data_IF_168448262415
#
_entry.id   IF_168448262415
#
_cell.length_a   1.000
_cell.length_b   1.000
_cell.length_c   1.000
_cell.angle_alpha   90.00
_cell.angle_beta   90.00
_cell.angle_gamma   90.00
#
_symmetry.space_group_name_H-M   'P 1'
#
loop_
_entity.id
_entity.type
_entity.pdbx_description
1 polymer ?
#
# COMPACT_ATOMS: atom_id res chain seq x y z
N UNK A 1 16.51 27.28 -3.64
CA UNK A 1 16.96 26.21 -3.34
C UNK A 1 17.03 25.55 -2.18
N UNK A 2 16.03 24.94 -0.93
CA UNK A 2 16.21 24.96 0.12
C UNK A 2 16.34 23.33 0.41
N UNK A 3 17.20 22.97 1.47
CA UNK A 3 17.45 22.20 1.72
C UNK A 3 16.51 21.73 2.81
N UNK A 4 15.49 20.78 2.87
CA UNK A 4 14.41 20.16 3.51
C UNK A 4 14.89 18.80 4.00
N UNK A 5 14.67 18.83 5.35
CA UNK A 5 14.98 17.44 5.96
C UNK A 5 13.64 16.25 6.23
N UNK A 6 13.51 15.41 6.37
CA UNK A 6 12.40 14.35 6.54
C UNK A 6 13.53 13.31 7.34
N UNK A 7 12.83 13.31 8.54
CA UNK A 7 13.17 12.18 9.68
C UNK A 7 11.82 11.04 9.80
N UNK A 8 12.18 10.16 10.29
CA UNK A 8 10.70 9.31 10.81
C UNK A 8 11.66 7.99 11.34
N UNK A 9 10.75 8.29 12.69
CA UNK A 9 11.47 7.15 13.88
C UNK A 9 10.39 6.46 14.26
N UNK A 10 11.03 4.97 15.15
CA UNK A 10 10.28 4.03 15.19
C UNK A 10 10.19 4.83 16.80
N UNK A 11 8.98 4.24 17.81
CA UNK A 11 9.18 4.56 19.17
C UNK A 11 10.05 3.25 19.67
N UNK A 12 10.82 2.49 19.01
CA UNK A 12 11.25 1.41 20.02
C UNK A 12 12.70 0.51 20.00
N UNK A 13 13.15 1.95 18.86
CA UNK A 13 14.96 0.82 18.74
C UNK A 13 15.76 2.20 18.15
N UNK A 14 15.37 3.56 17.73
CA UNK A 14 16.53 4.37 17.18
C UNK A 14 16.21 5.83 17.69
N UNK A 15 17.55 6.09 17.92
CA UNK A 15 17.25 7.69 18.72
C UNK A 15 17.02 8.72 17.57
N UNK A 16 16.19 9.73 17.62
CA UNK A 16 15.27 10.17 16.67
C UNK A 16 16.49 11.57 16.41
N UNK A 17 17.58 11.61 17.38
CA UNK A 17 18.54 12.87 17.67
C UNK A 17 19.45 12.28 16.82
N UNK A 18 20.17 11.21 16.47
CA UNK A 18 21.13 10.49 15.18
C UNK A 18 20.89 11.23 13.82
N UNK A 19 19.55 10.99 13.97
CA UNK A 19 18.74 11.19 12.49
C UNK A 19 19.07 12.53 11.96
N UNK A 20 18.40 13.67 13.33
CA UNK A 20 17.99 15.09 13.27
C UNK A 20 19.71 15.52 13.10
N UNK A 21 20.72 14.91 13.48
CA UNK A 21 21.92 15.71 13.75
C UNK A 21 22.44 15.76 12.62
N UNK A 22 22.69 13.92 11.92
CA UNK A 22 23.25 14.60 10.35
C UNK A 22 22.39 14.68 9.61
N UNK A 23 21.49 14.91 9.40
CA UNK A 23 20.06 15.97 8.88
C UNK A 23 21.10 17.27 8.83
N UNK A 24 20.78 17.70 9.80
CA UNK A 24 21.33 19.20 10.23
C UNK A 24 22.90 19.90 9.69
N UNK A 25 23.76 18.62 10.01
CA UNK A 25 25.32 18.97 9.39
C UNK A 25 25.18 18.61 8.06
N UNK A 26 24.53 17.99 7.24
CA UNK A 26 24.36 17.96 5.95
C UNK A 26 23.75 19.74 5.39
N UNK A 27 23.11 20.19 6.42
CA UNK A 27 22.71 21.96 6.16
C UNK A 27 21.03 21.64 6.19
N UNK A 28 20.36 20.91 6.45
CA UNK A 28 19.02 21.22 6.47
C UNK A 28 18.32 22.22 6.99
N UNK A 29 18.16 23.50 6.46
CA UNK A 29 17.07 24.20 7.02
C UNK A 29 15.84 23.99 7.72
N UNK A 30 15.18 23.20 7.69
CA UNK A 30 13.86 22.95 7.94
C UNK A 30 13.89 21.30 8.18
N UNK A 31 13.48 20.35 9.15
CA UNK A 31 13.47 19.28 9.53
C UNK A 31 11.89 18.80 9.81
N UNK A 32 11.09 17.93 9.45
CA UNK A 32 9.91 17.44 9.63
C UNK A 32 10.57 15.85 10.42
N UNK A 33 9.53 15.68 10.80
CA UNK A 33 10.04 14.20 11.86
C UNK A 33 8.40 13.60 12.19
N UNK A 34 7.93 12.50 11.58
CA UNK A 34 7.03 11.51 11.86
C UNK A 34 7.89 10.40 13.00
N UNK A 35 6.34 10.25 13.36
CA UNK A 35 6.62 8.87 14.08
C UNK A 35 5.85 7.87 13.93
N UNK A 36 6.52 6.58 14.10
CA UNK A 36 5.84 5.46 13.84
C UNK A 36 4.56 5.17 14.95
N UNK A 37 3.93 5.18 15.33
CA UNK A 37 2.64 4.81 16.02
C UNK A 37 1.74 3.37 15.16
N UNK A 38 2.24 2.60 15.95
CA UNK A 38 1.53 1.39 15.45
C UNK A 38 1.05 0.76 14.14
N UNK A 39 -0.14 0.91 13.65
CA UNK A 39 -1.02 0.43 12.12
C UNK A 39 -1.48 1.37 11.04
N UNK A 40 -1.09 2.62 11.96
CA UNK A 40 -1.23 4.42 11.02
C UNK A 40 -0.34 4.47 10.25
N UNK A 41 -0.51 4.33 9.16
CA UNK A 41 0.55 5.01 7.60
C UNK A 41 0.04 6.23 7.44
N UNK A 42 -0.06 6.90 8.57
CA UNK A 42 -0.51 8.83 8.75
C UNK A 42 1.17 9.32 8.91
N UNK A 43 1.56 9.92 7.34
CA UNK A 43 2.71 10.75 7.37
C UNK A 43 2.20 12.70 7.58
N UNK A 44 2.04 12.82 8.61
CA UNK A 44 1.35 14.32 8.69
C UNK A 44 2.45 14.97 8.38
N UNK A 45 3.47 14.88 8.66
CA UNK A 45 4.78 15.63 8.61
C UNK A 45 5.20 15.67 6.87
N UNK A 46 5.30 14.26 6.24
CA UNK A 46 5.67 14.17 4.79
C UNK A 46 4.63 15.36 3.95
N UNK A 47 3.65 14.66 4.50
CA UNK A 47 3.06 15.77 3.54
C UNK A 47 2.75 17.06 4.13
N UNK A 48 2.90 17.79 5.15
CA UNK A 48 3.38 19.23 5.65
C UNK A 48 4.53 19.46 4.75
N UNK A 49 5.48 18.66 4.95
CA UNK A 49 6.62 18.91 3.92
C UNK A 49 6.61 19.27 2.52
N UNK A 50 5.81 18.33 1.83
CA UNK A 50 5.44 18.18 0.47
C UNK A 50 4.80 19.57 0.39
N UNK A 51 3.49 20.03 1.13
CA UNK A 51 2.84 21.24 1.20
C UNK A 51 3.63 22.66 1.12
N UNK A 52 5.03 22.27 1.79
CA UNK A 52 5.96 23.35 2.00
C UNK A 52 6.95 23.54 1.20
N UNK A 53 7.15 22.83 0.01
CA UNK A 53 8.48 22.93 -0.51
C UNK A 53 8.37 23.07 -2.01
N UNK A 54 9.23 23.69 -2.77
CA UNK A 54 9.16 24.39 -3.85
C UNK A 54 9.79 23.95 -5.02
N UNK A 55 9.78 24.00 -6.17
CA UNK A 55 10.61 23.60 -7.15
C UNK A 55 11.48 24.10 -7.19
N UNK A 56 12.52 23.36 -7.54
CA UNK A 56 14.07 23.34 -7.11
C UNK A 56 14.76 23.51 -5.75
N UNK A 57 13.51 22.86 -4.86
CA UNK A 57 14.41 22.35 -3.53
C UNK A 57 14.31 20.81 -2.77
N UNK A 58 15.64 20.70 -2.19
CA UNK A 58 15.73 19.39 -2.25
C UNK A 58 15.17 18.60 -0.70
N UNK A 59 14.89 17.47 -1.40
CA UNK A 59 14.03 16.66 -0.08
C UNK A 59 15.37 15.91 0.68
N UNK A 60 16.09 15.85 2.01
CA UNK A 60 17.14 15.01 2.52
C UNK A 60 16.54 14.09 3.18
N UNK A 61 17.04 12.63 3.19
CA UNK A 61 16.58 12.14 4.40
C UNK A 61 17.96 11.32 4.40
N UNK A 62 18.47 10.85 5.86
CA UNK A 62 19.28 9.86 6.20
C UNK A 62 19.15 8.74 5.36
N UNK A 63 18.67 8.06 5.30
CA UNK A 63 17.73 6.72 4.37
C UNK A 63 16.74 6.34 3.70
N UNK A 64 16.73 5.74 2.56
CA UNK A 64 15.52 5.73 1.90
C UNK A 64 14.71 5.07 2.67
N UNK A 65 15.03 4.05 3.21
CA UNK A 65 14.14 3.36 3.81
C UNK A 65 13.19 3.91 5.11
N UNK A 66 13.77 5.49 5.70
CA UNK A 66 12.89 6.38 6.10
C UNK A 66 11.59 7.15 5.42
N UNK A 67 12.07 7.39 4.20
CA UNK A 67 11.01 8.15 2.91
C UNK A 67 10.13 6.54 2.08
N UNK A 68 10.67 5.43 2.20
CA UNK A 68 9.40 4.80 1.52
C UNK A 68 9.82 3.20 2.66
N UNK A 69 8.45 2.73 2.29
CA UNK A 69 8.46 1.10 3.43
C UNK A 69 9.03 0.17 2.11
N UNK A 70 8.15 0.29 1.09
CA UNK A 70 8.97 -0.79 -0.08
C UNK A 70 9.51 -0.12 -1.28
N UNK A 71 10.37 -0.22 -1.87
CA UNK A 71 10.82 0.35 -3.23
C UNK A 71 9.57 0.83 -4.59
N UNK A 72 8.64 0.17 -4.31
CA UNK A 72 7.20 0.74 -4.98
C UNK A 72 7.10 1.73 -4.43
N UNK A 73 6.52 2.56 -2.84
CA UNK A 73 6.17 3.35 -2.60
C UNK A 73 7.09 4.76 -2.63
N UNK A 74 8.60 4.08 -2.32
CA UNK A 74 9.89 5.06 -2.63
C UNK A 74 9.69 6.05 -3.77
N UNK A 75 9.36 4.66 -4.89
CA UNK A 75 9.32 5.43 -6.36
C UNK A 75 8.10 6.34 -6.57
N UNK A 76 6.77 5.34 -5.92
CA UNK A 76 5.67 6.26 -5.93
C UNK A 76 6.59 7.59 -5.55
N UNK A 77 6.40 7.98 -3.71
CA UNK A 77 6.61 9.74 -3.58
C UNK A 77 7.85 10.02 -4.48
N UNK A 78 8.75 9.58 -4.90
CA UNK A 78 9.87 10.04 -6.00
C UNK A 78 9.52 10.74 -7.34
N UNK A 79 8.62 10.13 -7.87
CA UNK A 79 7.44 10.59 -8.94
C UNK A 79 6.98 11.79 -8.82
N UNK A 80 6.32 11.65 -7.34
CA UNK A 80 5.48 12.78 -7.41
C UNK A 80 6.48 13.88 -6.86
N UNK A 81 7.52 13.83 -6.05
CA UNK A 81 8.78 14.78 -6.04
C UNK A 81 9.34 15.41 -7.44
N UNK A 82 9.29 14.44 -8.75
CA UNK A 82 9.70 14.80 -9.60
C UNK A 82 8.61 15.54 -10.67
N UNK A 83 7.28 15.08 -10.43
CA UNK A 83 6.28 16.08 -11.36
C UNK A 83 6.11 17.09 -10.22
N UNK A 84 6.52 17.66 -8.93
CA UNK A 84 7.08 18.65 -8.41
C UNK A 84 8.44 19.49 -8.99
N UNK A 85 8.82 18.94 -9.51
CA UNK A 85 10.57 19.89 -9.44
C UNK A 85 11.58 19.66 -8.32
N UNK A 86 10.39 18.71 -7.11
CA UNK A 86 11.66 18.79 -6.06
C UNK A 86 12.39 18.03 -6.24
N UNK A 87 13.91 18.17 -5.84
CA UNK A 87 14.90 17.10 -5.78
C UNK A 87 15.02 16.05 -4.65
N UNK A 88 15.55 14.43 -4.72
CA UNK A 88 16.10 13.91 -3.76
C UNK A 88 17.21 13.62 -3.29
N UNK A 89 18.17 13.42 -2.12
CA UNK A 89 18.80 13.12 -1.31
C UNK A 89 18.84 12.46 -0.15
N UNK A 90 19.64 11.21 -0.58
CA UNK A 90 19.90 10.20 0.60
C UNK A 90 21.73 10.59 1.12
N UNK A 91 21.69 10.51 2.45
CA UNK A 91 22.71 10.48 2.59
C UNK A 91 23.55 9.66 2.92
N UNK A 92 23.17 8.42 3.47
CA UNK A 92 23.76 7.08 3.53
C UNK A 92 24.20 6.27 1.91
N UNK A 93 22.58 5.96 1.21
CA UNK A 93 22.94 5.07 0.12
C UNK A 93 23.62 6.16 -1.37
N UNK A 94 24.01 7.46 -1.14
CA UNK A 94 24.68 8.40 -1.59
C UNK A 94 23.48 8.47 -3.16
N UNK A 95 22.39 8.61 -2.93
CA UNK A 95 21.42 8.54 -4.10
C UNK A 95 21.05 10.28 -4.14
N UNK A 96 21.36 11.17 -5.24
CA UNK A 96 20.92 12.58 -5.13
C UNK A 96 20.57 13.10 -6.53
N UNK A 97 19.39 13.48 -6.90
CA UNK A 97 19.06 13.58 -8.33
C UNK A 97 18.87 14.66 -8.84
N UNK A 98 19.93 15.45 -7.59
CA UNK A 98 20.34 16.54 -8.23
C UNK A 98 21.58 16.52 -9.54
N UNK A 99 22.26 15.38 -9.39
CA UNK A 99 22.94 14.98 -10.56
C UNK A 99 22.48 14.14 -11.42
N UNK A 100 23.48 13.82 -12.46
CA UNK A 100 23.03 12.94 -13.74
C UNK A 100 23.13 11.61 -13.34
N UNK A 101 24.20 11.24 -12.22
CA UNK A 101 24.29 9.72 -11.59
C UNK A 101 23.26 9.35 -10.83
N UNK A 102 22.48 10.12 -9.91
CA UNK A 102 21.65 9.89 -9.11
C UNK A 102 20.44 9.84 -10.22
N UNK A 103 20.06 10.62 -10.81
CA UNK A 103 18.84 10.42 -11.55
C UNK A 103 19.00 9.00 -11.95
N UNK A 104 20.30 8.81 -13.05
CA UNK A 104 19.82 7.23 -13.21
C UNK A 104 19.81 6.28 -12.41
N UNK A 105 20.36 6.40 -11.46
CA UNK A 105 20.86 5.31 -10.47
C UNK A 105 19.12 5.23 -9.89
N UNK A 106 18.39 5.94 -9.73
CA UNK A 106 17.14 6.66 -9.77
C UNK A 106 15.84 6.10 -10.57
N UNK A 107 16.40 6.11 -11.97
CA UNK A 107 15.10 5.46 -12.59
C UNK A 107 16.14 3.63 -12.95
N UNK A 108 16.97 3.25 -12.87
CA UNK A 108 16.68 2.14 -12.64
C UNK A 108 16.23 1.29 -11.28
N UNK A 109 16.41 1.93 -10.12
CA UNK A 109 15.81 1.41 -9.01
C UNK A 109 13.88 1.52 -9.43
N UNK A 110 13.75 2.38 -10.35
CA UNK A 110 12.57 2.20 -10.79
C UNK A 110 12.02 1.43 -11.84
N UNK A 111 13.26 1.48 -12.87
CA UNK A 111 12.56 -0.03 -13.49
C UNK A 111 12.28 -1.45 -12.82
N UNK A 112 13.78 -1.46 -12.11
CA UNK A 112 13.72 -2.98 -11.11
C UNK A 112 12.14 -3.37 -10.25
N UNK A 113 12.24 -1.77 -9.98
CA UNK A 113 10.35 -2.01 -9.00
C UNK A 113 9.23 -2.32 -10.02
N UNK A 114 9.22 -1.95 -11.20
CA UNK A 114 8.23 -2.13 -12.20
C UNK A 114 8.64 -3.62 -12.80
N UNK A 115 9.66 -4.33 -13.01
CA UNK A 115 10.06 -5.43 -12.96
C UNK A 115 9.71 -6.29 -12.19
N UNK A 116 9.83 -6.39 -11.01
CA UNK A 116 9.23 -7.11 -9.96
C UNK A 116 7.60 -6.87 -9.78
N UNK A 117 7.39 -6.09 -9.71
CA UNK A 117 5.71 -5.83 -9.92
C UNK A 117 5.12 -6.67 -11.34
N UNK A 118 5.31 -6.51 -12.21
CA UNK A 118 5.05 -7.43 -13.26
C UNK A 118 5.53 -8.95 -12.92
N UNK A 119 6.41 -8.89 -12.78
CA UNK A 119 6.72 -10.90 -12.15
C UNK A 119 5.73 -11.38 -11.08
N UNK A 120 5.26 -10.01 -10.02
CA UNK A 120 4.83 -10.70 -8.89
C UNK A 120 3.25 -10.98 -9.51
N UNK A 121 2.70 -9.94 -10.45
CA UNK A 121 1.58 -10.03 -11.36
C UNK A 121 1.21 -11.08 -11.78
N UNK A 122 2.38 -11.86 -12.60
CA UNK A 122 2.50 -13.12 -13.82
C UNK A 122 2.43 -14.08 -12.32
N UNK A 123 2.77 -14.30 -11.80
CA UNK A 123 2.70 -15.12 -11.13
C UNK A 123 1.37 -15.58 -10.28
N UNK A 124 0.88 -14.42 -9.39
CA UNK A 124 -0.16 -14.67 -9.24
C UNK A 124 -1.72 -14.27 -9.97
N UNK A 125 -1.26 -14.60 -11.63
CA UNK A 125 -2.15 -14.91 -12.70
C UNK A 125 -2.38 -16.72 -12.38
N UNK A 126 -0.84 -16.89 -12.59
CA UNK A 126 -0.70 -18.18 -13.00
C UNK A 126 -1.46 -19.00 -11.76
N UNK A 127 -1.40 -18.80 -10.90
CA UNK A 127 -1.60 -19.19 -9.35
C UNK A 127 -3.35 -19.51 -9.60
N UNK A 128 -4.06 -18.11 -9.79
CA UNK A 128 -5.71 -18.33 -10.01
C UNK A 128 -5.58 -19.10 -11.29
N UNK A 129 -4.78 -19.23 -12.32
CA UNK A 129 -5.07 -19.95 -13.38
C UNK A 129 -5.23 -21.17 -13.07
N UNK A 130 -4.18 -21.97 -12.10
CA UNK A 130 -4.12 -23.33 -11.75
C UNK A 130 -5.20 -23.52 -10.31
N UNK A 131 -5.96 -23.03 -9.79
CA UNK A 131 -6.61 -23.22 -8.80
C UNK A 131 -7.90 -22.99 -9.70
N UNK A 132 -7.99 -21.97 -10.23
CA UNK A 132 -9.34 -22.48 -11.25
C UNK A 132 -9.87 -23.75 -11.94
N UNK A 133 -8.28 -24.57 -12.68
CA UNK A 133 -8.63 -25.62 -13.04
C UNK A 133 -8.39 -26.57 -12.35
N UNK A 134 -8.13 -26.63 -11.27
CA UNK A 134 -8.13 -27.41 -9.64
C UNK A 134 -9.78 -27.19 -9.11
N UNK A 135 -10.85 -26.31 -9.98
CA UNK A 135 -12.18 -26.23 -9.58
C UNK A 135 -12.17 -25.10 -8.29
N UNK A 136 -11.39 -24.85 -7.93
CA UNK A 136 -11.13 -23.55 -7.05
C UNK A 136 -11.20 -22.40 -7.52
N UNK A 137 -12.72 -21.51 -7.21
CA UNK A 137 -12.93 -19.86 -7.82
C UNK A 137 -12.55 -19.07 -6.38
N UNK A 138 -11.70 -17.87 -7.15
CA UNK A 138 -11.79 -17.27 -5.88
C UNK A 138 -12.95 -16.39 -5.80
N UNK A 139 -13.20 -15.76 -4.30
CA UNK A 139 -14.35 -15.14 -3.75
C UNK A 139 -14.80 -15.86 -2.46
N UNK A 140 -15.77 -15.39 -2.38
CA UNK A 140 -16.78 -15.92 -0.87
C UNK A 140 -17.50 -17.27 -1.83
N UNK A 141 -16.91 -18.30 -1.02
CA UNK A 141 -17.58 -19.71 -1.32
C UNK A 141 -19.12 -19.71 -1.27
N UNK A 142 -19.68 -20.43 -2.17
CA UNK A 142 -20.76 -20.40 -2.87
C UNK A 142 -21.65 -20.89 -1.35
N UNK A 143 -23.33 -20.77 -1.72
CA UNK A 143 -23.75 -21.33 -1.04
C UNK A 143 -23.43 -22.90 -0.72
N UNK A 144 -23.81 -23.37 -0.07
CA UNK A 144 -23.78 -25.04 -0.52
C UNK A 144 -24.77 -25.81 -0.81
N UNK A 145 -24.84 -26.75 -1.58
CA UNK A 145 -25.96 -27.39 -2.43
C UNK A 145 -26.68 -28.23 -1.21
N UNK A 146 -26.56 -27.85 0.18
CA UNK A 146 -27.18 -28.78 1.06
C UNK A 146 -28.15 -27.45 2.03
N UNK A 147 -27.58 -26.26 1.56
CA UNK A 147 -28.51 -24.61 2.11
C UNK A 147 -28.97 -24.51 0.78
N UNK A 148 -29.14 -24.78 -0.49
CA UNK A 148 -29.95 -24.34 -1.13
C UNK A 148 -30.98 -25.56 -1.39
N UNK A 149 -31.13 -26.59 -1.31
CA UNK A 149 -32.50 -27.46 -0.86
C UNK A 149 -33.22 -27.56 0.23
N UNK A 150 -32.40 -26.97 1.29
CA UNK A 150 -33.01 -26.71 2.96
C UNK A 150 -33.61 -25.39 2.39
N UNK A 151 -33.22 -24.59 1.89
CA UNK A 151 -33.89 -23.26 1.58
C UNK A 151 -34.99 -23.10 0.58
N UNK A 152 -35.16 -24.41 -0.29
CA UNK A 152 -36.59 -24.28 -1.14
C UNK A 152 -37.03 -24.96 -0.46
N UNK A 153 -36.89 -25.94 0.29
CA UNK A 153 -37.51 -27.14 1.03
C UNK A 153 -38.66 -26.35 2.02
N UNK A 154 -37.84 -25.32 2.71
CA UNK A 154 -38.31 -24.29 3.61
C UNK A 154 -39.46 -23.22 3.11
N UNK A 155 -39.20 -22.59 1.59
CA UNK A 155 -40.14 -21.84 0.98
C UNK A 155 -41.69 -22.51 0.65
N UNK A 156 -41.00 -23.87 0.19
CA UNK A 156 -42.44 -24.75 0.02
C UNK A 156 -43.38 -25.30 0.66
N UNK A 157 -42.53 -25.25 2.13
CA UNK A 157 -43.54 -25.36 3.11
C UNK A 157 -44.29 -24.14 3.61
N UNK A 158 -43.85 -23.32 2.90
CA UNK A 158 -45.02 -21.81 3.36
C UNK A 158 -44.05 -21.34 4.13
N UNK A 159 -42.41 -21.34 4.74
CA UNK A 159 -42.06 -20.83 5.98
C UNK A 159 -41.72 -19.34 5.22
N UNK A 160 -42.00 -18.27 6.11
CA UNK A 160 -41.43 -16.95 5.50
C UNK A 160 -40.47 -16.37 5.66
N UNK A 161 -39.39 -15.78 4.28
CA UNK A 161 -38.05 -16.01 3.98
C UNK A 161 -37.41 -15.09 5.22
N UNK A 162 -38.01 -14.76 6.12
CA UNK A 162 -36.92 -14.20 6.94
C UNK A 162 -36.54 -14.99 7.96
N UNK A 163 -37.77 -15.69 8.35
CA UNK A 163 -37.40 -16.99 9.19
C UNK A 163 -36.57 -17.97 8.75
N UNK A 164 -36.67 -18.44 7.28
CA UNK A 164 -35.35 -19.12 6.70
C UNK A 164 -34.31 -18.58 6.99
N UNK A 165 -34.06 -17.16 6.74
CA UNK A 165 -32.93 -17.03 6.65
C UNK A 165 -32.15 -17.05 7.96
N UNK A 166 -32.52 -16.65 9.17
CA UNK A 166 -32.53 -17.17 10.62
C UNK A 166 -32.20 -18.80 10.88
N UNK A 167 -32.80 -19.79 10.04
CA UNK A 167 -32.87 -20.85 10.62
C UNK A 167 -31.40 -21.34 9.80
N UNK A 168 -31.31 -21.11 8.86
CA UNK A 168 -29.99 -21.81 8.12
C UNK A 168 -28.42 -20.55 8.17
N UNK A 169 -28.84 -19.43 9.48
CA UNK A 169 -27.72 -18.67 9.43
C UNK A 169 -27.38 -17.63 8.28
N UNK A 170 -27.97 -17.52 7.49
CA UNK A 170 -27.48 -16.73 5.86
C UNK A 170 -28.32 -15.48 6.08
N UNK A 171 -27.96 -14.67 5.10
CA UNK A 171 -28.65 -13.40 5.05
C UNK A 171 -30.01 -13.64 3.66
N UNK A 172 -30.74 -12.67 4.02
CA UNK A 172 -31.92 -12.55 3.35
C UNK A 172 -31.82 -12.47 1.79
N UNK A 173 -30.61 -11.72 1.80
CA UNK A 173 -30.01 -12.16 0.08
C UNK A 173 -30.01 -13.30 -0.36
N UNK A 174 -29.02 -14.04 0.38
CA UNK A 174 -28.61 -15.62 0.10
C UNK A 174 -29.67 -16.33 -0.05
N UNK A 175 -31.25 -16.19 0.62
CA UNK A 175 -32.33 -16.96 0.80
C UNK A 175 -32.94 -16.76 -0.66
N UNK A 176 -33.34 -15.10 -1.22
CA UNK A 176 -33.63 -14.94 -2.45
C UNK A 176 -32.58 -15.64 -3.59
N UNK A 177 -31.13 -15.51 -3.84
CA UNK A 177 -30.22 -16.04 -4.91
C UNK A 177 -31.14 -17.81 -4.04
N UNK A 178 -30.80 -18.63 -3.30
CA UNK A 178 -30.98 -20.25 -3.36
C UNK A 178 -32.25 -19.60 -4.01
N UNK A 179 -33.44 -19.49 -3.71
CA UNK A 179 -34.56 -19.76 -4.75
C UNK A 179 -34.61 -19.35 -6.22
N UNK A 180 -33.94 -18.05 -6.48
CA UNK A 180 -33.45 -18.33 -8.28
C UNK A 180 -32.81 -19.07 -8.96
N UNK A 181 -31.91 -19.89 -8.08
CA UNK A 181 -31.15 -20.79 -8.57
C UNK A 181 -32.02 -22.02 -9.33
N UNK A 182 -32.85 -22.50 -8.73
CA UNK A 182 -33.98 -23.73 -8.32
C UNK A 182 -34.87 -23.82 -9.45
N UNK A 183 -35.16 -22.21 -9.95
CA UNK A 183 -36.44 -22.19 -10.84
C UNK A 183 -35.67 -22.04 -12.38
#
# INVERSE_FOLDING_TARGET
MALLGYARVSTLHQSPEMQLAVLREAGAERIWTDQMSGRRDDRPELASLLHYARPGDVLMVWRLDRLGRSLTHLLAVASDLQDRSIELRSLTESVDTTTAGGRLIFHVFGAVAEFERAIAAERTADGVATARAAGRHPGRPGLSSDTIVAANALDQAGTPRAQIARTLGISRSSVYRCLELTR
#
